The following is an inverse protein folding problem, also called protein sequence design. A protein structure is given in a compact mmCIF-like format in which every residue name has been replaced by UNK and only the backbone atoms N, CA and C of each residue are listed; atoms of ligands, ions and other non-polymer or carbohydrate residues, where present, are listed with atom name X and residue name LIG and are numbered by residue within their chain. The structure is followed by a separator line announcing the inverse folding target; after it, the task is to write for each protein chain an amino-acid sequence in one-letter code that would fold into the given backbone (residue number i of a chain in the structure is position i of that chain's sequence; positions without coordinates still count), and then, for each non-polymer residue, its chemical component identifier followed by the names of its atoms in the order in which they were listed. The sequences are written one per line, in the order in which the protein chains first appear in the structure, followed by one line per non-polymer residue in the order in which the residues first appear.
data_IF_346001813289
#
_entry.id   IF_346001813289
#
_cell.length_a   1.000
_cell.length_b   1.000
_cell.length_c   1.000
_cell.angle_alpha   90.00
_cell.angle_beta   90.00
_cell.angle_gamma   90.00
#
_symmetry.space_group_name_H-M   'P 1'
#
loop_
_entity.id
_entity.type
_entity.pdbx_description
1 polymer ?
#
# COMPACT_ATOMS: atom_id res chain seq x y z
N UNK A 1 16.64 -14.59 -24.25
CA UNK A 1 15.45 -14.71 -23.77
C UNK A 1 14.54 -14.04 -22.49
N UNK A 2 15.27 -12.51 -22.86
CA UNK A 2 14.62 -11.32 -21.91
C UNK A 2 13.14 -10.44 -22.57
N UNK A 3 12.87 -10.38 -23.06
CA UNK A 3 11.65 -9.94 -23.30
C UNK A 3 10.43 -10.14 -22.80
N UNK A 4 10.12 -11.51 -22.62
CA UNK A 4 9.31 -12.09 -21.39
C UNK A 4 9.30 -11.78 -19.78
N UNK A 5 9.96 -11.75 -19.24
CA UNK A 5 10.71 -11.45 -18.22
C UNK A 5 9.76 -9.74 -17.76
N UNK A 6 10.57 -9.16 -19.08
CA UNK A 6 10.14 -7.57 -18.69
C UNK A 6 8.62 -7.18 -18.65
N UNK A 7 8.06 -7.80 -20.06
CA UNK A 7 6.88 -7.59 -19.75
C UNK A 7 6.09 -7.78 -19.04
N UNK A 8 6.51 -8.79 -17.98
CA UNK A 8 5.81 -9.18 -16.87
C UNK A 8 6.05 -8.08 -15.53
N UNK A 9 7.04 -7.82 -15.56
CA UNK A 9 7.45 -6.83 -14.55
C UNK A 9 7.40 -5.48 -14.95
N UNK A 10 7.33 -5.41 -16.16
CA UNK A 10 5.91 -3.74 -16.44
C UNK A 10 4.93 -3.43 -16.17
N UNK A 11 3.96 -5.14 -16.36
CA UNK A 11 2.71 -5.14 -16.18
C UNK A 11 2.45 -5.27 -14.38
N UNK A 12 3.45 -5.86 -13.71
CA UNK A 12 3.03 -5.68 -11.94
C UNK A 12 3.83 -4.37 -11.92
N UNK A 13 4.18 -3.92 -12.01
CA UNK A 13 4.21 -2.24 -11.93
C UNK A 13 3.36 -1.49 -11.93
N UNK A 14 2.87 -1.57 -13.16
CA UNK A 14 1.36 -0.47 -13.30
C UNK A 14 0.45 -0.86 -12.39
N UNK A 15 0.43 -2.49 -12.14
CA UNK A 15 -0.82 -2.45 -11.25
C UNK A 15 -0.46 -2.21 -9.80
N UNK A 16 1.11 -2.01 -9.23
CA UNK A 16 1.57 -1.56 -7.96
C UNK A 16 1.20 -0.13 -8.27
N UNK A 17 1.42 0.57 -9.22
CA UNK A 17 1.38 2.03 -8.99
C UNK A 17 -0.10 2.11 -8.93
N UNK A 18 -0.95 1.91 -9.79
CA UNK A 18 -2.25 2.35 -9.66
C UNK A 18 -2.85 1.92 -8.39
N UNK A 19 -2.63 0.88 -7.49
CA UNK A 19 -3.15 0.55 -6.35
C UNK A 19 -2.64 1.61 -5.64
N UNK A 20 -1.07 1.80 -5.42
CA UNK A 20 -0.86 2.85 -4.26
C UNK A 20 -1.27 4.26 -4.64
N UNK A 21 -1.79 4.39 -5.93
CA UNK A 21 -2.47 5.74 -5.89
C UNK A 21 -3.98 5.65 -5.48
N UNK A 22 -4.67 4.49 -5.35
CA UNK A 22 -5.94 4.16 -4.94
C UNK A 22 -5.47 4.80 -3.22
N UNK A 23 -4.83 3.76 -3.09
CA UNK A 23 -4.60 3.97 -1.23
C UNK A 23 -4.23 6.03 -0.74
N UNK A 24 -3.42 6.52 -1.76
CA UNK A 24 -3.56 7.62 -1.80
C UNK A 24 -4.64 8.74 -2.03
N UNK A 25 -5.56 8.26 -2.98
CA UNK A 25 -6.54 9.21 -3.18
C UNK A 25 -7.43 9.31 -2.19
N UNK A 26 -7.49 7.64 -1.25
CA UNK A 26 -8.62 7.55 -0.06
C UNK A 26 -8.60 8.20 0.41
N UNK A 27 -6.65 8.16 1.08
CA UNK A 27 -6.00 9.37 2.21
C UNK A 27 -6.23 10.74 2.03
N UNK A 28 -6.40 11.22 1.04
CA UNK A 28 -6.53 12.38 0.64
C UNK A 28 -8.36 13.01 0.56
N UNK A 29 -9.02 12.03 0.27
CA UNK A 29 -10.38 12.28 0.16
C UNK A 29 -10.88 11.99 1.99
N UNK A 30 -10.59 11.44 2.68
CA UNK A 30 -10.83 11.52 3.79
C UNK A 30 -10.56 12.27 4.87
N UNK A 31 -11.24 13.41 5.52
CA UNK A 31 -10.70 14.43 5.93
C UNK A 31 -10.75 14.46 7.38
N UNK A 32 -10.66 13.12 8.08
CA UNK A 32 -10.09 13.07 9.21
C UNK A 32 -10.04 11.36 9.31
N UNK A 33 -11.31 10.78 9.50
CA UNK A 33 -10.96 9.24 9.11
C UNK A 33 -11.34 8.47 8.26
N UNK A 34 -11.15 7.69 7.88
CA UNK A 34 -11.74 6.42 7.13
C UNK A 34 -12.48 6.03 7.49
N UNK A 35 -14.03 5.51 7.09
CA UNK A 35 -15.10 4.73 7.24
C UNK A 35 -14.90 3.58 7.12
N UNK A 36 -15.24 2.79 8.03
CA UNK A 36 -15.73 0.72 7.71
C UNK A 36 -14.75 0.42 6.12
N UNK A 37 -15.94 1.12 5.25
CA UNK A 37 -15.82 0.32 4.02
C UNK A 37 -14.13 0.56 3.66
N UNK A 38 -13.74 2.00 3.54
CA UNK A 38 -12.68 2.73 3.26
C UNK A 38 -11.22 1.78 3.90
N UNK A 39 -11.44 1.77 5.18
CA UNK A 39 -10.71 0.48 5.81
C UNK A 39 -10.12 -0.49 5.32
N UNK A 40 -11.25 -1.11 5.00
CA UNK A 40 -11.34 -2.36 4.36
C UNK A 40 -10.74 -2.49 2.76
N UNK A 41 -11.21 -1.65 2.19
CA UNK A 41 -10.83 -1.27 0.92
C UNK A 41 -9.19 -0.91 0.68
N UNK A 42 -8.65 -0.22 2.06
CA UNK A 42 -7.18 0.25 1.87
C UNK A 42 -6.26 -1.29 2.45
N UNK A 43 -6.90 -1.57 3.39
CA UNK A 43 -6.64 -2.98 3.93
C UNK A 43 -6.43 -3.79 2.64
N UNK A 44 -7.30 -3.97 1.58
CA UNK A 44 -6.94 -4.87 0.71
C UNK A 44 -6.32 -4.47 -0.15
N UNK A 45 -5.77 -3.73 -0.52
CA UNK A 45 -5.11 -2.53 -1.23
C UNK A 45 -3.65 -3.18 -0.75
N UNK A 46 -3.21 -2.69 0.02
CA UNK A 46 -2.12 -3.01 0.93
C UNK A 46 -1.86 -4.68 1.14
N UNK A 47 -2.39 -5.22 1.33
CA UNK A 47 -2.01 -6.46 0.82
C UNK A 47 -1.89 -7.15 -0.65
N UNK A 48 -2.62 -6.48 -1.11
CA UNK A 48 -2.35 -6.90 -2.95
C UNK A 48 -1.06 -6.45 -3.49
N UNK A 49 -0.76 -5.31 -3.19
CA UNK A 49 0.75 -4.18 -3.12
C UNK A 49 1.66 -5.33 -2.50
N UNK A 50 1.56 -5.32 -1.36
CA UNK A 50 2.54 -6.30 -0.45
C UNK A 50 3.01 -7.81 -1.96
N UNK A 51 1.85 -8.83 -2.33
CA UNK A 51 1.58 -9.63 -2.77
C UNK A 51 2.70 -9.46 -4.34
N UNK A 52 1.97 -8.26 -5.06
CA UNK A 52 3.02 -7.52 -6.28
C UNK A 52 4.35 -7.68 -5.85
N UNK A 53 4.61 -6.57 -5.07
CA UNK A 53 6.05 -6.35 -4.85
C UNK A 53 6.72 -7.73 -4.52
N UNK A 54 6.43 -8.68 -3.62
CA UNK A 54 7.15 -10.04 -3.14
C UNK A 54 7.05 -10.40 -4.43
N UNK A 55 6.34 -10.53 -5.88
CA UNK A 55 6.21 -11.09 -7.11
C UNK A 55 7.31 -10.54 -7.71
N UNK A 56 7.57 -9.01 -7.91
CA UNK A 56 8.63 -8.21 -8.45
C UNK A 56 9.62 -8.21 -8.07
N UNK A 57 10.22 -8.52 -7.06
CA UNK A 57 11.40 -9.11 -6.16
C UNK A 57 12.10 -10.52 -6.43
N UNK A 58 11.17 -11.61 -7.11
CA UNK A 58 11.81 -12.61 -7.64
C UNK A 58 12.12 -12.24 -9.00
N UNK A 59 12.32 -11.33 -9.39
CA UNK A 59 13.08 -10.51 -10.68
C UNK A 59 13.90 -9.98 -9.85
N UNK A 60 15.67 -10.63 -9.62
CA UNK A 60 16.94 -10.05 -9.49
C UNK A 60 16.93 -8.94 -9.82
N UNK A 61 16.73 -8.33 -11.04
CA UNK A 61 16.69 -7.30 -11.80
C UNK A 61 16.14 -5.81 -11.30
N UNK A 62 14.87 -6.19 -10.61
CA UNK A 62 14.06 -5.87 -10.18
C UNK A 62 14.13 -5.35 -8.60
N UNK A 63 14.60 -6.19 -8.51
CA UNK A 63 14.70 -5.76 -6.37
C UNK A 63 15.05 -4.93 -5.98
N UNK A 64 16.51 -4.09 -6.54
CA UNK A 64 16.41 -2.55 -6.05
C UNK A 64 15.05 -1.55 -6.09
N UNK A 65 14.43 -1.79 -6.92
CA UNK A 65 13.03 -0.89 -7.37
C UNK A 65 11.99 -1.72 -6.23
N UNK A 66 11.98 -2.71 -6.08
CA UNK A 66 11.38 -3.77 -5.48
C UNK A 66 10.86 -3.10 -4.15
N UNK A 67 12.18 -2.99 -3.32
CA UNK A 67 12.73 -2.79 -2.33
C UNK A 67 12.27 -1.11 -1.56
N UNK A 68 12.62 -0.22 -2.56
CA UNK A 68 12.09 1.13 -3.00
C UNK A 68 10.34 1.44 -2.56
N UNK A 69 9.97 0.45 -3.34
CA UNK A 69 8.24 0.72 -3.51
C UNK A 69 7.73 -0.21 -2.61
N UNK A 70 8.57 -1.12 -1.68
CA UNK A 70 8.43 -1.56 -0.14
C UNK A 70 8.22 -0.49 1.01
N UNK A 71 9.59 -0.11 0.92
CA UNK A 71 9.39 1.34 1.73
C UNK A 71 8.17 2.24 1.52
N UNK A 72 7.97 2.55 0.34
CA UNK A 72 7.03 3.89 0.15
C UNK A 72 5.72 3.07 0.28
N UNK A 73 5.23 1.50 0.49
CA UNK A 73 4.06 0.96 0.57
C UNK A 73 4.25 1.06 2.83
N UNK A 74 5.38 0.93 3.40
CA UNK A 74 5.42 1.01 4.70
C UNK A 74 5.01 2.38 5.11
N UNK A 75 5.21 3.72 4.50
CA UNK A 75 5.03 4.72 4.90
C UNK A 75 3.24 4.95 4.79
N UNK A 76 2.51 4.20 4.07
CA UNK A 76 0.93 3.95 3.31
C UNK A 76 0.91 3.56 4.53
N UNK A 77 1.29 2.42 4.79
CA UNK A 77 0.75 1.63 6.37
C UNK A 77 0.96 2.14 7.42
N UNK A 78 2.16 2.87 7.89
CA UNK A 78 2.08 3.95 8.89
C UNK A 78 0.90 4.86 8.88
N UNK A 79 0.15 5.27 7.46
CA UNK A 79 -0.20 6.47 7.29
C UNK A 79 -2.01 5.54 7.80
N UNK A 80 -2.02 4.49 7.39
CA UNK A 80 -3.40 3.67 7.47
C UNK A 80 -3.74 3.64 9.10
N UNK A 81 -2.37 2.55 9.38
CA UNK A 81 -2.55 2.63 11.73
C UNK A 81 -2.43 3.83 11.68
N UNK A 82 -2.34 5.12 12.03
CA UNK A 82 -2.34 6.19 12.53
C UNK A 82 -3.66 6.80 12.04
N UNK A 83 -3.96 6.68 10.92
CA UNK A 83 -5.46 6.82 11.16
C UNK A 83 -6.78 5.66 11.68
N UNK A 84 -6.18 4.65 12.10
CA UNK A 84 -6.77 3.79 12.48
C UNK A 84 -6.78 3.60 14.18
N UNK A 85 -5.82 4.10 14.44
CA UNK A 85 -5.57 4.11 15.82
C UNK A 85 -5.96 5.19 16.86
N UNK A 86 -5.97 6.38 16.27
CA UNK A 86 -6.45 7.42 16.66
C UNK A 86 -7.90 7.61 16.69
N UNK A 87 -8.99 6.42 16.56
CA UNK A 87 -10.40 5.96 17.25
C UNK A 87 -10.15 5.90 18.55
N UNK A 88 -9.20 5.12 18.88
CA UNK A 88 -9.47 4.61 20.56
C UNK A 88 -8.84 5.47 21.25
N UNK A 89 -8.42 6.45 21.80
CA UNK A 89 -7.73 7.13 22.43
C UNK A 89 -8.24 8.48 22.99
N UNK A 90 -9.75 8.30 22.98
CA UNK A 90 -10.69 9.44 23.95
C UNK A 90 -12.01 8.77 24.58
N UNK A 91 -11.29 7.50 25.12
CA UNK A 91 -12.27 7.05 26.17
C UNK A 91 -12.22 6.83 27.63
N UNK A 92 -10.65 7.16 27.57
CA UNK A 92 -9.67 6.83 29.03
C UNK A 92 -8.87 7.93 29.68
N UNK A 93 -9.76 9.21 29.96
CA UNK A 93 -9.34 9.96 31.16
C UNK A 93 -9.86 10.89 31.35
N UNK A 94 -11.08 10.23 32.77
CA UNK A 94 -11.89 11.14 33.01
C UNK A 94 -12.07 10.47 34.83
N UNK A 95 -11.10 10.51 35.06
CA UNK A 95 -10.94 10.30 36.94
C UNK A 95 -10.16 11.44 37.40
#
# INVERSE_FOLDING_TARGET
MDKSISHDSTRLLRKIDQKMRRIEFVFRNTSRFLIAEEKFEVHQLLLEVSQLLLTLQRNSKMTPLAKELSLQLQNLQEQYNYSFCRGEVTGFLSE
#
